data_IF_746893672303
#
_entry.id   IF_746893672303
#
_cell.length_a   1.000
_cell.length_b   1.000
_cell.length_c   1.000
_cell.angle_alpha   90.00
_cell.angle_beta   90.00
_cell.angle_gamma   90.00
#
_symmetry.space_group_name_H-M   'P 1'
#
loop_
_entity.id
_entity.type
_entity.pdbx_description
1 polymer ?
#
# COMPACT_ATOMS: atom_id res chain seq x y z
N UNK A 1 -10.52 -22.10 11.02
CA UNK A 1 -9.17 -21.72 10.47
C UNK A 1 -9.33 -22.28 8.72
N UNK A 2 -8.94 -21.07 7.73
CA UNK A 2 -9.19 -21.46 6.79
C UNK A 2 -7.62 -21.16 6.26
N UNK A 3 -7.06 -22.62 5.65
CA UNK A 3 -5.77 -22.88 5.45
C UNK A 3 -5.39 -21.45 4.65
N UNK A 4 -4.23 -20.84 5.56
CA UNK A 4 -3.81 -19.72 4.30
C UNK A 4 -2.36 -20.76 3.65
N UNK A 5 -2.96 -21.59 2.80
CA UNK A 5 -1.90 -21.98 2.25
C UNK A 5 -1.00 -21.52 0.53
N UNK A 6 -0.29 -20.88 1.22
CA UNK A 6 0.65 -20.67 -0.19
C UNK A 6 0.78 -20.76 -1.70
N UNK A 7 -0.47 -19.77 -2.50
CA UNK A 7 -0.77 -20.48 -3.39
C UNK A 7 0.73 -19.98 -4.60
N UNK A 8 1.20 -21.49 -4.99
CA UNK A 8 2.09 -21.29 -5.61
C UNK A 8 2.22 -20.96 -7.09
N UNK A 9 0.90 -20.68 -7.64
CA UNK A 9 0.46 -20.25 -9.14
C UNK A 9 0.11 -18.88 -8.85
N UNK A 10 0.33 -18.31 -7.96
CA UNK A 10 0.32 -16.48 -7.75
C UNK A 10 1.61 -16.15 -8.33
N UNK A 11 2.91 -16.92 -8.39
CA UNK A 11 4.00 -16.61 -8.91
C UNK A 11 4.55 -17.31 -9.97
N UNK A 12 4.34 -16.33 -11.35
CA UNK A 12 5.05 -17.37 -12.39
C UNK A 12 6.30 -16.93 -12.94
N UNK A 13 7.48 -17.68 -13.37
CA UNK A 13 8.08 -16.38 -14.33
C UNK A 13 7.79 -16.10 -15.52
N UNK A 14 7.98 -14.75 -15.26
CA UNK A 14 7.77 -13.77 -16.86
C UNK A 14 8.63 -12.95 -16.84
N UNK A 15 8.39 -12.79 -18.50
CA UNK A 15 9.53 -12.06 -19.07
C UNK A 15 9.68 -10.39 -18.29
N UNK A 16 10.72 -9.75 -18.67
CA UNK A 16 10.38 -8.18 -18.47
C UNK A 16 8.98 -7.59 -18.99
N UNK A 17 8.72 -7.87 -20.68
CA UNK A 17 7.78 -7.18 -21.31
C UNK A 17 6.73 -7.88 -20.67
N UNK A 18 6.74 -9.43 -20.19
CA UNK A 18 5.16 -9.51 -19.78
C UNK A 18 4.95 -9.13 -18.36
N UNK A 19 6.07 -9.15 -17.11
CA UNK A 19 6.06 -8.21 -16.27
C UNK A 19 5.75 -6.81 -16.16
N UNK A 20 6.36 -5.72 -17.38
CA UNK A 20 5.66 -4.65 -17.64
C UNK A 20 4.13 -4.49 -17.79
N UNK A 21 3.85 -5.26 -18.31
CA UNK A 21 2.35 -5.42 -19.48
C UNK A 21 1.61 -5.64 -18.04
N UNK A 22 1.81 -6.48 -16.78
CA UNK A 22 1.01 -7.09 -15.76
C UNK A 22 1.50 -6.03 -14.66
N UNK A 23 1.70 -5.09 -15.24
CA UNK A 23 1.72 -3.72 -14.50
C UNK A 23 0.14 -3.25 -14.42
N UNK A 24 -0.58 -3.20 -13.52
CA UNK A 24 -2.47 -2.83 -13.70
C UNK A 24 -2.23 -1.05 -13.48
N UNK A 25 -1.50 -0.99 -13.54
CA UNK A 25 -1.13 0.93 -13.13
C UNK A 25 0.14 1.47 -14.11
N UNK A 26 -0.80 2.13 -15.13
CA UNK A 26 0.36 2.88 -16.11
C UNK A 26 1.54 3.83 -15.84
N UNK A 27 2.68 3.49 -16.28
CA UNK A 27 3.45 4.43 -15.96
C UNK A 27 3.51 5.63 -16.23
N UNK A 28 2.39 6.44 -16.54
CA UNK A 28 1.90 7.69 -16.95
C UNK A 28 1.07 7.83 -15.62
N UNK A 29 1.06 7.04 -14.71
CA UNK A 29 -0.16 7.45 -13.68
C UNK A 29 0.55 9.05 -13.09
N UNK A 30 -0.19 9.67 -12.44
CA UNK A 30 -0.28 11.26 -11.77
C UNK A 30 1.00 10.11 -10.73
N UNK A 31 1.75 11.20 -9.86
CA UNK A 31 2.06 10.80 -8.25
C UNK A 31 0.98 10.81 -7.61
N UNK A 32 0.22 11.56 -7.52
CA UNK A 32 -0.91 11.66 -6.17
C UNK A 32 -1.75 10.87 -6.31
N UNK A 33 -2.29 10.31 -8.20
CA UNK A 33 -2.82 8.97 -7.76
C UNK A 33 -2.04 7.38 -7.44
N UNK A 34 -0.46 7.83 -7.89
CA UNK A 34 -0.06 6.79 -7.11
C UNK A 34 0.23 6.42 -5.77
N UNK A 35 -0.15 7.89 -5.25
CA UNK A 35 -0.45 7.47 -3.62
C UNK A 35 -1.37 7.28 -3.08
N UNK A 36 -2.21 7.88 -3.85
CA UNK A 36 -3.82 7.06 -3.87
C UNK A 36 -3.74 5.44 -3.26
N UNK A 37 -3.25 4.99 -4.80
CA UNK A 37 -3.15 3.70 -4.81
C UNK A 37 -2.26 2.77 -3.42
N UNK A 38 -1.60 3.55 -3.14
CA UNK A 38 -0.27 2.93 -2.14
C UNK A 38 -1.18 2.95 -0.68
N UNK A 39 -1.59 3.84 -0.48
CA UNK A 39 -2.41 4.29 0.51
C UNK A 39 -4.22 3.65 0.57
N UNK A 40 -4.41 3.13 -0.33
CA UNK A 40 -5.59 2.28 -0.38
C UNK A 40 -4.93 0.75 -0.20
N UNK A 41 -3.86 0.60 -0.95
CA UNK A 41 -3.35 -0.94 0.14
C UNK A 41 -3.34 -0.72 1.65
N UNK A 42 -2.24 -0.06 1.89
CA UNK A 42 -2.03 -0.09 3.47
C UNK A 42 -3.83 0.34 3.64
N UNK A 43 -4.77 0.71 3.49
CA UNK A 43 -6.06 0.85 4.46
C UNK A 43 -6.64 -0.57 4.61
N UNK A 44 -6.47 -1.75 3.52
CA UNK A 44 -6.56 -2.50 3.26
C UNK A 44 -5.90 -3.46 4.32
N UNK A 45 -5.04 -3.65 4.31
CA UNK A 45 -3.72 -4.00 5.00
C UNK A 45 -3.93 -3.96 6.93
N UNK A 46 -4.55 -2.70 6.91
CA UNK A 46 -4.42 -2.43 8.51
C UNK A 46 -5.93 -2.31 8.62
N UNK A 47 -6.79 -2.39 7.64
CA UNK A 47 -8.19 -2.68 8.33
C UNK A 47 -9.14 -1.04 8.90
N UNK A 48 -8.88 -0.17 8.04
CA UNK A 48 -9.38 0.91 8.32
C UNK A 48 -9.89 1.72 6.89
N UNK A 49 -10.93 2.68 6.95
CA UNK A 49 -11.45 3.45 5.77
C UNK A 49 -10.35 4.14 5.00
N UNK A 50 -10.85 4.80 4.34
CA UNK A 50 -9.79 5.93 3.38
C UNK A 50 -10.73 7.28 3.88
N UNK A 51 -12.25 7.04 4.50
CA UNK A 51 -12.69 8.48 4.81
C UNK A 51 -12.67 8.25 6.61
N UNK A 52 -12.19 7.41 7.14
CA UNK A 52 -12.09 7.24 9.02
C UNK A 52 -10.86 7.14 9.22
N UNK A 53 -10.00 7.07 8.45
CA UNK A 53 -8.45 7.35 8.89
C UNK A 53 -8.07 7.63 10.59
N UNK A 54 -7.48 6.67 11.05
CA UNK A 54 -6.89 6.29 12.18
C UNK A 54 -5.50 7.87 12.14
N UNK A 55 -6.04 8.29 13.40
CA UNK A 55 -5.70 10.13 14.08
C UNK A 55 -4.51 9.12 14.89
N UNK A 56 -3.32 10.38 14.67
CA UNK A 56 -2.43 9.77 15.32
C UNK A 56 -2.42 10.63 16.54
N UNK A 57 -2.70 9.84 17.93
CA UNK A 57 -2.70 10.19 19.16
C UNK A 57 -1.28 10.95 19.63
N UNK A 58 -1.65 11.44 19.75
CA UNK A 58 -0.71 13.21 20.50
C UNK A 58 -0.63 12.98 21.71
N UNK A 59 -1.17 12.12 22.74
CA UNK A 59 -0.72 12.20 23.51
C UNK A 59 0.17 11.16 24.32
N UNK A 60 0.47 9.92 23.31
CA UNK A 60 1.91 9.43 23.13
C UNK A 60 2.81 9.15 22.62
N UNK A 61 2.18 9.82 21.27
CA UNK A 61 3.32 10.26 20.17
C UNK A 61 3.66 11.94 20.05
N UNK A 62 4.50 12.23 21.18
CA UNK A 62 4.77 13.97 20.89
C UNK A 62 6.34 13.96 20.11
N UNK A 63 6.10 14.46 19.25
CA UNK A 63 7.08 15.39 18.04
C UNK A 63 7.82 16.81 19.07
N UNK A 64 8.96 16.48 20.12
CA UNK A 64 9.55 17.42 20.64
C UNK A 64 9.95 18.02 19.80
N UNK A 65 10.00 19.19 19.34
CA UNK A 65 9.97 20.48 18.61
C UNK A 65 11.61 20.56 19.22
N UNK A 66 12.52 20.59 18.09
CA UNK A 66 14.16 20.40 18.64
C UNK A 66 14.19 21.81 18.21
N UNK A 67 14.70 22.37 19.60
CA UNK A 67 14.78 24.06 19.90
C UNK A 67 15.74 24.35 18.78
N UNK A 68 15.66 25.53 18.50
CA UNK A 68 16.89 26.65 17.33
C UNK A 68 18.38 26.52 18.55
#
# INVERSE_FOLDING_TARGET
>A
MKDFKFDRTAFKIQTFEEADAANIFDKETPYAERLRQAYYLISLAYGFSMSEQPKLDRKYFIIKKLGK
#
